data_IF_138825608732
#
_entry.id   IF_138825608732
#
_cell.length_a   1.000
_cell.length_b   1.000
_cell.length_c   1.000
_cell.angle_alpha   90.00
_cell.angle_beta   90.00
_cell.angle_gamma   90.00
#
_symmetry.space_group_name_H-M   'P 1'
#
loop_
_entity.id
_entity.type
_entity.pdbx_description
1 polymer ?
#
# COMPACT_ATOMS: atom_id res chain seq x y z
N UNK A 1 5.47 -9.01 13.14
CA UNK A 1 6.42 -8.00 12.69
C UNK A 1 6.76 -6.68 12.88
N UNK A 2 8.02 -6.41 13.94
CA UNK A 2 8.10 -4.45 13.70
C UNK A 2 9.54 -4.36 14.33
N UNK A 3 9.75 -3.30 13.10
CA UNK A 3 11.17 -2.45 13.38
C UNK A 3 10.99 -0.54 13.41
N UNK A 4 11.68 -0.45 13.73
CA UNK A 4 11.62 1.26 13.59
C UNK A 4 12.34 1.73 12.25
N UNK A 5 11.76 2.09 11.64
CA UNK A 5 12.03 2.73 9.90
C UNK A 5 12.41 4.20 10.04
N UNK A 6 13.54 4.95 9.58
CA UNK A 6 14.14 5.97 9.84
C UNK A 6 13.24 6.50 8.41
N UNK A 7 12.07 7.32 8.47
CA UNK A 7 11.49 7.90 7.87
C UNK A 7 10.32 8.14 8.35
N UNK A 8 9.71 9.84 7.99
CA UNK A 8 8.37 10.53 8.42
C UNK A 8 7.51 9.52 7.72
N UNK A 9 6.01 9.13 8.86
CA UNK A 9 5.80 7.96 8.97
C UNK A 9 4.51 8.43 7.08
N UNK A 10 4.60 9.64 6.83
CA UNK A 10 3.34 10.33 6.34
C UNK A 10 4.42 9.62 4.68
N UNK A 11 5.45 9.23 4.57
CA UNK A 11 6.27 8.55 3.58
C UNK A 11 6.05 7.52 3.12
N UNK A 12 5.74 6.48 4.33
CA UNK A 12 5.58 5.06 4.41
C UNK A 12 3.91 4.78 4.21
N UNK A 13 2.95 5.53 4.94
CA UNK A 13 1.88 5.76 4.25
C UNK A 13 1.79 5.60 2.73
N UNK A 14 1.93 7.01 2.42
CA UNK A 14 2.07 7.29 1.26
C UNK A 14 2.77 6.23 0.03
N UNK A 15 4.03 5.60 0.03
CA UNK A 15 4.09 4.54 0.20
C UNK A 15 3.60 3.00 -0.52
N UNK A 16 2.96 2.92 0.80
CA UNK A 16 2.12 1.63 0.88
C UNK A 16 1.11 1.78 0.15
N UNK A 17 0.35 3.26 -0.02
CA UNK A 17 -0.68 3.36 -0.52
C UNK A 17 -0.77 3.67 -2.10
N UNK A 18 0.51 3.97 -2.62
CA UNK A 18 1.09 4.15 -3.95
C UNK A 18 1.01 3.07 -5.27
N UNK A 19 0.21 3.25 -5.58
CA UNK A 19 -0.11 1.80 -6.64
C UNK A 19 1.31 1.95 -8.03
N UNK A 20 1.65 3.05 -8.45
CA UNK A 20 2.97 2.59 -8.88
C UNK A 20 4.55 2.23 -8.48
N UNK A 21 4.21 2.41 -7.08
CA UNK A 21 5.89 1.47 -6.32
C UNK A 21 6.08 0.38 -6.39
N UNK A 22 4.70 -0.41 -6.81
CA UNK A 22 4.57 -1.52 -6.73
C UNK A 22 5.62 -2.04 -7.47
N UNK A 23 6.03 -1.42 -8.72
CA UNK A 23 7.14 -1.75 -9.63
C UNK A 23 8.02 -2.30 -9.08
N UNK A 24 8.43 -1.61 -8.01
CA UNK A 24 10.28 -2.19 -7.41
C UNK A 24 10.67 -3.43 -7.29
N UNK A 25 8.94 -4.33 -6.82
CA UNK A 25 9.20 -5.56 -6.71
C UNK A 25 8.87 -6.37 -7.51
N UNK A 26 8.90 -6.18 -8.82
CA UNK A 26 8.41 -7.29 -10.05
C UNK A 26 9.35 -8.00 -10.23
N UNK A 27 10.95 -8.15 -9.51
CA UNK A 27 11.92 -8.88 -10.09
C UNK A 27 12.39 -9.80 -8.20
N UNK A 28 11.10 -9.02 -7.57
CA UNK A 28 11.00 -10.16 -6.20
C UNK A 28 11.54 -11.51 -5.84
N UNK A 29 11.99 -12.01 -5.17
CA UNK A 29 11.95 -13.53 -5.24
C UNK A 29 10.46 -14.05 -4.60
N UNK A 30 9.67 -13.54 -3.90
CA UNK A 30 8.42 -13.37 -3.49
C UNK A 30 7.42 -13.86 -5.14
N UNK A 31 7.53 -12.59 -5.95
CA UNK A 31 7.28 -12.69 -6.74
C UNK A 31 6.97 -13.52 -7.88
N UNK A 32 8.42 -13.61 -8.27
CA UNK A 32 9.37 -14.92 -8.99
C UNK A 32 8.90 -15.97 -8.65
N UNK A 33 8.87 -16.20 -7.34
CA UNK A 33 9.25 -17.85 -6.79
C UNK A 33 7.75 -18.41 -6.32
N UNK A 34 6.75 -17.65 -6.41
CA UNK A 34 5.35 -18.15 -6.14
C UNK A 34 4.03 -17.88 -7.31
N UNK A 35 4.19 -17.50 -9.03
CA UNK A 35 4.03 -17.35 -9.83
C UNK A 35 3.12 -16.12 -9.51
N UNK A 36 3.03 -15.13 -8.86
CA UNK A 36 2.04 -14.16 -8.56
C UNK A 36 2.10 -13.02 -9.06
N UNK A 37 1.07 -12.58 -9.72
CA UNK A 37 0.37 -11.70 -10.90
C UNK A 37 0.39 -10.47 -9.78
N UNK A 38 1.71 -9.08 -9.87
CA UNK A 38 1.63 -8.39 -9.65
C UNK A 38 0.91 -7.43 -10.47
N UNK A 39 0.19 -6.22 -10.25
CA UNK A 39 0.05 -5.04 -10.64
C UNK A 39 1.17 -4.64 -10.77
N UNK A 40 0.79 -2.95 -11.74
CA UNK A 40 2.66 -2.26 -11.99
C UNK A 40 1.58 -1.43 -11.58
N UNK A 41 0.40 -0.96 -11.22
CA UNK A 41 0.04 0.43 -10.74
C UNK A 41 -0.70 1.86 -11.54
N UNK A 42 -0.06 1.21 -12.82
CA UNK A 42 -0.12 1.92 -14.38
C UNK A 42 -0.83 1.44 -15.13
N UNK A 43 -1.89 1.61 -16.62
CA UNK A 43 -2.16 1.14 -17.65
C UNK A 43 -2.32 2.48 -18.71
N UNK A 44 -1.94 1.80 -20.03
CA UNK A 44 -1.86 2.71 -21.01
C UNK A 44 -3.63 3.19 -21.05
N UNK A 45 -3.36 4.69 -21.55
CA UNK A 45 -4.58 5.40 -21.73
C UNK A 45 -5.84 4.52 -22.23
N UNK A 46 -6.57 4.89 -21.67
CA UNK A 46 -8.35 3.90 -22.41
C UNK A 46 -8.91 2.73 -21.77
N UNK A 47 -7.81 1.87 -21.76
CA UNK A 47 -8.34 0.08 -21.25
C UNK A 47 -8.09 0.03 -20.42
N UNK A 48 -7.44 0.20 -19.04
CA UNK A 48 -7.25 -0.28 -17.85
C UNK A 48 -6.94 0.81 -16.78
N UNK A 49 -8.15 1.32 -15.88
CA UNK A 49 -7.85 2.24 -15.31
C UNK A 49 -7.54 1.71 -13.93
N UNK A 50 -7.12 2.27 -13.35
CA UNK A 50 -7.20 2.53 -11.13
C UNK A 50 -8.16 3.46 -11.16
N UNK A 51 -9.10 2.62 -10.13
CA UNK A 51 -10.31 3.37 -9.70
C UNK A 51 -9.54 3.50 -8.32
N UNK A 52 -10.27 4.70 -7.79
CA UNK A 52 -9.86 5.46 -6.01
C UNK A 52 -11.30 5.52 -5.77
N UNK A 53 -11.39 5.71 -4.65
CA UNK A 53 -12.75 5.63 -3.89
C UNK A 53 -12.38 6.41 -2.50
N UNK A 54 -13.08 7.70 -1.59
CA UNK A 54 -13.11 8.01 -0.39
C UNK A 54 -14.26 7.04 -0.28
N UNK A 55 -14.09 6.12 1.10
CA UNK A 55 -15.23 5.70 1.75
C UNK A 55 -15.03 6.47 3.22
N UNK A 56 -16.14 7.46 3.65
CA UNK A 56 -16.50 7.97 4.79
C UNK A 56 -17.44 7.16 5.35
N UNK A 57 -17.87 7.62 7.02
CA UNK A 57 -18.65 7.22 7.91
C UNK A 57 -19.98 7.49 7.50
N UNK A 58 -21.06 6.18 6.78
CA UNK A 58 -21.81 6.40 6.56
C UNK A 58 -23.32 6.25 7.29
N UNK A 59 -23.77 7.50 7.96
CA UNK A 59 -24.72 7.56 9.11
C UNK A 59 -25.55 6.65 8.53
N UNK A 60 -26.16 6.22 7.64
CA UNK A 60 -27.17 5.06 6.98
C UNK A 60 -26.78 3.95 7.53
N UNK A 61 -25.35 3.53 8.06
CA UNK A 61 -25.29 2.16 8.54
C UNK A 61 -24.72 2.15 9.89
N UNK A 62 -24.59 3.07 10.61
CA UNK A 62 -24.69 3.39 11.63
C UNK A 62 -23.04 3.10 12.19
N UNK A 63 -22.00 3.25 11.49
CA UNK A 63 -21.02 2.71 11.75
C UNK A 63 -20.30 4.26 12.14
N UNK A 64 -19.63 4.32 13.05
CA UNK A 64 -18.96 5.21 13.77
C UNK A 64 -17.64 5.20 14.35
N UNK A 65 -16.73 4.56 13.58
CA UNK A 65 -15.44 5.00 14.10
C UNK A 65 -14.07 4.89 12.86
N UNK A 66 -12.93 5.13 13.67
CA UNK A 66 -12.07 5.58 12.79
C UNK A 66 -11.71 4.42 11.58
N UNK A 67 -12.48 3.18 11.50
CA UNK A 67 -12.54 2.56 10.49
C UNK A 67 -13.35 2.60 9.47
N UNK A 68 -13.91 3.58 9.70
CA UNK A 68 -15.25 4.08 8.71
C UNK A 68 -14.56 5.05 7.53
N UNK A 69 -13.11 5.55 7.88
CA UNK A 69 -12.44 7.12 7.22
C UNK A 69 -11.03 6.24 6.35
N UNK A 70 -11.46 5.86 4.97
CA UNK A 70 -10.67 5.01 4.19
C UNK A 70 -10.47 5.92 3.25
N UNK A 71 -9.66 5.55 2.24
CA UNK A 71 -9.70 5.63 1.02
C UNK A 71 -8.83 3.92 0.38
N UNK A 72 -9.69 3.85 -0.94
CA UNK A 72 -9.45 2.57 -1.88
C UNK A 72 -8.76 2.80 -2.87
N UNK A 73 -8.09 1.92 -3.28
CA UNK A 73 -7.27 1.53 -4.64
C UNK A 73 -7.54 0.21 -5.14
N UNK A 74 -8.19 0.38 -6.94
CA UNK A 74 -8.12 -1.19 -7.36
C UNK A 74 -6.89 -0.83 -8.68
N UNK A 75 -6.25 -2.11 -8.82
CA UNK A 75 -5.53 -1.58 -9.45
C UNK A 75 -5.14 -3.05 -10.34
N UNK A 76 -5.86 -2.95 -11.58
CA UNK A 76 -5.79 -3.53 -12.95
C UNK A 76 -4.19 -4.55 -13.41
N UNK A 77 -4.28 -5.56 -13.58
CA UNK A 77 -3.05 -5.54 -14.51
C UNK A 77 -4.18 -5.74 -15.77
N UNK A 78 -3.00 -4.94 -16.96
CA UNK A 78 -4.06 -4.86 -17.87
C UNK A 78 -2.42 -5.46 -18.95
N UNK A 79 -3.04 -5.95 -20.02
CA UNK A 79 -2.22 -6.61 -20.85
C UNK A 79 -2.57 -6.20 -22.44
N UNK A 80 -2.44 -5.31 -23.41
CA UNK A 80 -2.33 -4.68 -24.93
C UNK A 80 -1.25 -4.34 -25.63
N UNK A 81 -1.61 -3.32 -26.53
CA UNK A 81 -0.78 -3.05 -27.54
C UNK A 81 -1.00 -1.79 -27.66
N UNK A 82 0.44 -1.44 -27.85
CA UNK A 82 0.82 0.02 -27.79
C UNK A 82 2.02 0.53 -29.19
N UNK A 83 1.11 0.68 -29.90
CA UNK A 83 2.40 0.97 -31.59
C UNK A 83 2.30 -0.27 -32.02
N UNK A 84 1.41 -1.21 -31.65
CA UNK A 84 1.89 -2.87 -32.53
C UNK A 84 2.63 -3.45 -31.10
N UNK A 85 3.21 -3.10 -30.13
CA UNK A 85 3.77 -3.92 -29.23
C UNK A 85 2.77 -4.22 -28.21
N UNK A 86 3.22 -5.26 -27.42
CA UNK A 86 2.51 -5.66 -26.43
C UNK A 86 3.16 -4.93 -25.61
N UNK A 87 2.30 -4.49 -24.40
CA UNK A 87 2.26 -3.56 -22.99
C UNK A 87 1.63 -4.67 -21.88
N UNK A 88 2.10 -4.62 -20.80
CA UNK A 88 1.82 -5.43 -19.48
C UNK A 88 2.14 -4.56 -18.42
N UNK A 89 0.61 -4.00 -17.54
CA UNK A 89 1.11 -3.08 -16.33
C UNK A 89 1.19 -4.25 -15.16
N UNK A 90 1.61 -5.26 -15.17
CA UNK A 90 1.90 -6.32 -14.24
C UNK A 90 2.62 -7.73 -14.79
N UNK A 91 3.18 -8.47 -13.59
CA UNK A 91 3.80 -9.04 -14.11
C UNK A 91 3.23 -11.06 -14.45
N UNK A 92 3.86 -11.50 -14.75
CA UNK A 92 3.01 -12.96 -15.56
C UNK A 92 2.33 -14.21 -14.58
N UNK A 93 2.53 -13.80 -13.33
CA UNK A 93 1.85 -14.78 -12.67
C UNK A 93 0.65 -15.11 -13.11
N UNK A 94 -0.14 -16.46 -12.74
CA UNK A 94 -1.38 -16.78 -12.69
C UNK A 94 -2.14 -16.38 -11.41
N UNK A 95 -1.37 -16.21 -10.16
CA UNK A 95 -2.05 -15.89 -9.00
C UNK A 95 -1.80 -14.60 -8.86
N UNK A 96 -2.85 -13.60 -8.92
CA UNK A 96 -3.02 -12.36 -9.23
C UNK A 96 -3.28 -11.35 -6.99
N UNK A 97 -2.21 -10.97 -6.69
CA UNK A 97 -2.11 -10.61 -5.60
C UNK A 97 -2.45 -8.99 -5.48
N UNK A 98 -2.45 -8.12 -4.27
CA UNK A 98 -2.36 -6.74 -4.19
C UNK A 98 -3.13 -6.15 -5.11
N UNK A 99 -4.39 -6.00 -5.91
CA UNK A 99 -5.22 -5.46 -6.61
C UNK A 99 -6.09 -4.76 -6.20
N UNK A 100 -6.33 -4.77 -4.49
CA UNK A 100 -7.05 -3.78 -3.65
C UNK A 100 -6.37 -3.49 -2.68
N UNK A 101 -6.27 -2.21 -2.81
CA UNK A 101 -5.37 -1.59 -1.48
C UNK A 101 -6.43 -0.06 -0.96
N UNK A 102 -6.13 -0.88 0.65
CA UNK A 102 -6.94 0.22 1.58
C UNK A 102 -6.27 0.92 2.32
N UNK A 103 -6.15 2.08 2.69
CA UNK A 103 -5.39 3.08 3.82
C UNK A 103 -6.52 3.60 5.12
N UNK A 104 -6.55 3.00 5.95
CA UNK A 104 -7.55 3.80 6.97
C UNK A 104 -6.66 5.03 7.77
N UNK A 105 -7.49 6.01 8.28
CA UNK A 105 -6.81 7.02 8.73
C UNK A 105 -6.30 6.36 10.38
N UNK A 106 -5.21 7.11 10.70
CA UNK A 106 -4.16 8.32 9.95
C UNK A 106 -3.21 7.15 8.93
N UNK A 107 -2.72 5.76 9.22
CA UNK A 107 -1.66 4.83 8.18
C UNK A 107 -1.79 3.80 8.89
N UNK A 108 -2.94 3.30 8.52
CA UNK A 108 -3.30 1.82 8.24
C UNK A 108 -3.53 0.82 7.03
N UNK A 109 -2.50 0.22 6.58
CA UNK A 109 -3.09 -0.30 5.17
C UNK A 109 -3.55 -1.59 5.64
N UNK A 110 -4.46 -1.82 4.25
CA UNK A 110 -4.20 -3.35 3.83
C UNK A 110 -3.94 -3.64 2.44
N UNK A 111 -3.48 -4.34 2.11
CA UNK A 111 -2.97 -5.19 0.59
C UNK A 111 -3.76 -6.63 0.49
N UNK A 112 -4.71 -6.85 -0.43
CA UNK A 112 -5.01 -7.83 -1.08
C UNK A 112 -6.02 -8.11 -2.32
N UNK A 113 -5.59 -9.28 -2.23
CA UNK A 113 -4.96 -10.35 -1.67
C UNK A 113 -3.31 -10.40 -1.53
N UNK A 114 -2.47 -10.87 -0.82
CA UNK A 114 -1.69 -10.31 -0.58
C UNK A 114 -0.92 -11.80 0.58
N UNK A 115 0.50 -12.36 0.82
CA UNK A 115 1.09 -12.33 -0.61
C UNK A 115 0.12 -13.45 -1.50
N UNK A 116 -0.71 -14.42 -1.11
CA UNK A 116 -1.42 -15.22 -1.27
C UNK A 116 -3.05 -14.79 -1.60
N UNK A 117 -3.58 -15.98 -2.64
CA UNK A 117 -4.68 -15.52 -2.70
C UNK A 117 -5.90 -15.48 -1.89
N UNK A 118 -5.91 -16.50 -0.61
CA UNK A 118 -6.08 -16.69 0.28
C UNK A 118 -5.83 -15.59 2.04
N UNK A 119 -4.84 -14.84 1.56
CA UNK A 119 -4.43 -14.06 2.78
C UNK A 119 -4.62 -12.55 2.55
N UNK A 120 -4.45 -11.93 3.61
CA UNK A 120 -4.63 -10.32 3.53
C UNK A 120 -3.22 -9.95 4.56
N UNK A 121 -2.94 -8.75 4.02
CA UNK A 121 -1.36 -7.95 4.54
C UNK A 121 -2.05 -6.90 5.65
N UNK A 122 -1.72 -6.85 6.57
CA UNK A 122 -1.97 -5.11 7.01
C UNK A 122 -0.52 -4.37 7.69
N UNK A 123 -0.50 -3.59 7.39
CA UNK A 123 0.53 -2.52 7.62
C UNK A 123 0.19 -1.62 8.94
N UNK A 124 0.68 -1.18 9.94
CA UNK A 124 0.73 0.18 10.56
C UNK A 124 2.03 1.02 10.42
N UNK A 125 1.42 2.22 10.73
CA UNK A 125 2.28 3.12 10.27
C UNK A 125 2.57 3.98 11.25
N UNK A 126 3.22 4.19 12.62
CA UNK A 126 2.86 4.35 13.91
C UNK A 126 3.98 5.54 14.06
N UNK A 127 3.80 7.13 14.13
CA UNK A 127 4.74 7.75 14.16
C UNK A 127 5.40 7.95 15.49
N UNK A 128 7.09 7.80 15.71
CA UNK A 128 7.50 8.10 16.58
C UNK A 128 8.21 9.38 16.94
N UNK A 129 8.53 9.83 16.23
CA UNK A 129 8.72 11.26 15.70
C UNK A 129 8.59 11.55 14.17
N UNK A 130 9.06 13.18 13.61
CA UNK A 130 9.64 13.81 12.25
C UNK A 130 10.23 12.79 11.49
N UNK A 131 10.62 12.39 11.93
CA UNK A 131 11.61 11.50 11.31
C UNK A 131 12.09 9.71 11.55
N UNK A 132 10.77 9.44 12.02
CA UNK A 132 11.07 7.86 11.98
C UNK A 132 10.04 7.33 12.81
N UNK A 133 9.08 5.94 12.35
CA UNK A 133 7.97 5.44 12.63
C UNK A 133 8.42 3.99 13.05
N UNK A 134 7.54 3.70 13.94
CA UNK A 134 7.46 2.03 13.91
C UNK A 134 6.60 1.68 12.86
N UNK A 135 7.19 0.68 11.94
CA UNK A 135 6.30 0.00 10.85
C UNK A 135 5.87 -1.57 11.66
N UNK A 136 4.51 -1.69 11.90
CA UNK A 136 4.26 -2.97 11.99
C UNK A 136 3.67 -3.74 11.03
N UNK A 137 3.85 -5.20 10.88
CA UNK A 137 3.44 -5.66 9.65
C UNK A 137 2.90 -6.92 10.21
N UNK A 138 1.79 -7.36 9.50
CA UNK A 138 1.06 -9.22 9.59
C UNK A 138 0.24 -9.30 8.38
N UNK A 139 -0.15 -10.47 8.50
CA UNK A 139 -0.53 -11.30 7.08
C UNK A 139 -1.54 -12.28 7.63
N UNK A 140 -2.94 -12.04 7.53
CA UNK A 140 -3.97 -13.02 7.89
C UNK A 140 -4.23 -13.88 7.37
N UNK A 141 -5.15 -14.76 7.49
CA UNK A 141 -5.65 -16.08 6.61
C UNK A 141 -7.18 -16.05 7.00
N UNK A 142 -8.15 -16.00 6.65
CA UNK A 142 -9.15 -16.63 7.80
C UNK A 142 -9.36 -18.44 7.49
N UNK A 143 -9.40 -19.01 8.74
CA UNK A 143 -9.23 -20.83 9.29
C UNK A 143 -10.60 -20.75 9.22
N UNK A 144 -11.21 -22.20 8.60
CA UNK A 144 -12.29 -22.55 9.21
C UNK A 144 -12.31 -23.45 10.59
N UNK A 145 -11.10 -24.15 11.01
CA UNK A 145 -10.41 -24.75 12.02
C UNK A 145 -9.27 -24.55 12.85
N UNK A 146 -9.05 -24.98 14.07
CA UNK A 146 -7.93 -25.23 14.52
C UNK A 146 -6.41 -25.36 13.95
N UNK A 147 -7.12 -27.02 13.36
CA UNK A 147 -6.17 -27.41 12.26
C UNK A 147 -5.45 -26.51 10.89
N UNK A 148 -6.64 -26.14 10.44
CA UNK A 148 -6.29 -25.22 9.21
C UNK A 148 -5.22 -24.17 9.54
N UNK A 149 -5.80 -24.07 11.01
CA UNK A 149 -4.51 -22.53 11.75
C UNK A 149 -3.05 -23.24 11.76
N UNK A 150 -3.16 -24.61 12.31
CA UNK A 150 -1.94 -24.60 12.93
C UNK A 150 -1.04 -25.02 11.22
N UNK A 151 -1.68 -25.22 10.05
CA UNK A 151 -1.41 -25.61 8.85
C UNK A 151 -0.48 -23.73 8.22
N UNK A 152 -1.53 -23.29 8.36
CA UNK A 152 -1.02 -21.76 8.37
C UNK A 152 -0.22 -20.74 8.98
N UNK A 153 -0.12 -21.07 10.63
CA UNK A 153 0.89 -20.94 11.43
C UNK A 153 2.54 -21.04 10.86
N UNK A 154 2.17 -22.50 10.42
CA UNK A 154 3.51 -23.27 10.21
C UNK A 154 3.85 -22.51 8.40
N UNK A 155 3.27 -22.57 7.54
CA UNK A 155 3.36 -22.14 6.53
C UNK A 155 4.13 -20.42 6.43
N UNK A 156 3.02 -19.67 7.41
CA UNK A 156 3.75 -18.41 7.80
C UNK A 156 5.15 -18.09 8.57
N UNK A 157 5.65 -19.01 9.11
CA UNK A 157 6.72 -18.99 9.62
C UNK A 157 7.98 -19.76 9.02
N UNK A 158 7.58 -20.34 8.39
CA UNK A 158 8.64 -21.05 7.37
C UNK A 158 9.09 -20.36 6.03
N UNK A 159 7.67 -19.79 5.63
CA UNK A 159 7.52 -19.34 4.16
C UNK A 159 7.14 -17.57 4.10
N UNK A 160 5.90 -17.24 4.63
CA UNK A 160 5.83 -16.18 4.32
C UNK A 160 6.81 -14.76 4.87
N UNK A 161 6.55 -15.05 5.79
CA UNK A 161 7.46 -14.11 7.12
C UNK A 161 8.90 -13.95 6.10
N UNK A 162 9.54 -14.74 5.93
CA UNK A 162 10.83 -14.63 5.26
C UNK A 162 10.65 -13.94 3.54
N UNK A 163 9.72 -14.73 3.07
CA UNK A 163 9.73 -13.79 1.71
C UNK A 163 8.57 -12.76 1.22
N UNK A 164 8.14 -12.59 2.44
CA UNK A 164 6.87 -11.34 1.92
C UNK A 164 7.69 -9.72 3.38
N UNK A 165 7.56 -10.72 4.64
CA UNK A 165 7.64 -9.16 5.52
C UNK A 165 9.52 -8.61 5.84
N UNK A 166 10.39 -9.79 5.46
CA UNK A 166 11.50 -9.87 5.68
C UNK A 166 12.37 -9.38 4.13
N UNK A 167 11.36 -10.17 3.48
CA UNK A 167 12.32 -10.10 2.17
C UNK A 167 11.46 -9.05 0.93
N UNK A 168 10.59 -9.27 0.51
CA UNK A 168 9.58 -8.02 -0.09
C UNK A 168 9.31 -6.38 0.50
N UNK A 169 8.87 -6.41 1.85
CA UNK A 169 8.37 -4.99 2.00
C UNK A 169 10.08 -4.65 2.77
N UNK A 170 11.27 -5.18 2.75
CA UNK A 170 12.42 -4.25 3.05
C UNK A 170 12.84 -3.60 1.62
N UNK A 171 12.40 -3.96 0.37
CA UNK A 171 12.27 -2.91 -0.53
C UNK A 171 11.61 -1.52 -0.68
N UNK A 172 10.94 -1.62 0.10
CA UNK A 172 9.88 -0.79 0.69
C UNK A 172 10.50 0.43 1.48
N UNK A 173 11.00 -0.38 2.83
CA UNK A 173 11.89 0.35 3.77
C UNK A 173 12.52 1.18 3.12
N UNK A 174 13.89 0.53 2.23
CA UNK A 174 14.86 0.98 1.46
C UNK A 174 14.51 2.15 0.64
N UNK A 175 13.72 2.30 -0.24
CA UNK A 175 12.91 2.77 -0.95
C UNK A 175 12.68 4.37 0.29
N UNK A 176 11.91 4.41 1.08
CA UNK A 176 10.79 5.21 2.26
C UNK A 176 12.77 5.79 2.86
N UNK A 177 13.78 5.38 3.27
CA UNK A 177 14.68 5.70 3.91
C UNK A 177 15.25 6.72 2.79
N UNK A 178 15.73 5.99 1.77
CA UNK A 178 16.35 6.85 0.62
C UNK A 178 15.67 8.34 0.20
N UNK A 179 14.28 8.07 0.34
CA UNK A 179 13.64 9.50 0.16
C UNK A 179 13.83 10.67 1.22
N UNK A 180 14.19 10.46 2.41
CA UNK A 180 14.26 10.72 3.20
C UNK A 180 14.73 12.31 2.99
N UNK A 181 15.69 12.43 2.42
CA UNK A 181 16.42 13.67 2.30
C UNK A 181 15.74 14.29 1.27
N UNK A 182 15.47 14.04 0.41
CA UNK A 182 13.97 14.95 -0.47
C UNK A 182 13.32 15.43 0.13
N UNK A 183 12.19 15.01 1.14
CA UNK A 183 11.53 15.48 1.85
C UNK A 183 11.71 15.86 3.47
N UNK A 184 13.00 16.18 3.18
CA UNK A 184 13.68 16.42 5.02
C UNK A 184 12.78 18.14 5.27
N UNK A 185 12.25 18.78 4.06
CA UNK A 185 11.43 20.34 4.51
C UNK A 185 10.03 20.29 3.42
N UNK A 186 9.17 21.48 3.57
CA UNK A 186 8.15 21.39 3.02
C UNK A 186 8.45 21.67 1.77
N UNK A 187 9.87 21.64 1.34
CA UNK A 187 9.93 22.07 -0.26
C UNK A 187 9.75 21.02 -1.24
N UNK A 188 10.14 19.93 -0.62
CA UNK A 188 9.96 18.70 -1.11
C UNK A 188 8.62 18.26 -1.45
N UNK A 189 7.61 18.33 -0.51
CA UNK A 189 6.48 18.47 -0.72
C UNK A 189 6.18 18.90 -1.97
N UNK A 190 6.24 20.35 -1.68
CA UNK A 190 5.54 21.29 -2.46
C UNK A 190 6.23 21.20 -3.95
N UNK A 191 7.40 20.61 -4.43
CA UNK A 191 7.98 20.19 -5.76
C UNK A 191 7.37 19.44 -6.35
N UNK A 192 6.66 18.27 -5.90
CA UNK A 192 5.80 16.85 -6.57
C UNK A 192 5.28 17.37 -7.96
N UNK A 193 5.56 16.27 -8.49
CA UNK A 193 4.89 16.17 -9.94
C UNK A 193 4.07 15.30 -9.84
N UNK A 194 2.69 15.15 -9.59
CA UNK A 194 1.74 14.49 -9.35
C UNK A 194 0.87 14.09 -10.84
N UNK A 195 0.96 12.67 -11.36
CA UNK A 195 -0.07 12.03 -12.28
C UNK A 195 -1.03 11.70 -12.06
N UNK A 196 -1.51 10.60 -13.48
CA UNK A 196 -2.81 10.27 -12.75
C UNK A 196 -2.45 9.12 -12.17
N UNK A 197 -1.06 8.29 -12.23
CA UNK A 197 -1.51 6.80 -10.73
C UNK A 197 -1.25 7.41 -9.28
N UNK A 198 -1.04 8.73 -9.68
CA UNK A 198 -1.14 9.50 -7.66
C UNK A 198 -2.40 9.95 -7.33
N UNK A 199 -2.97 8.99 -8.23
CA UNK A 199 -5.00 9.85 -7.42
C UNK A 199 -5.02 8.97 -6.20
N UNK A 200 -4.54 7.93 -6.02
CA UNK A 200 -4.79 7.01 -4.57
C UNK A 200 -4.35 8.30 -3.82
N UNK A 201 -3.51 8.73 -3.97
CA UNK A 201 -2.46 9.41 -3.02
C UNK A 201 -3.11 10.83 -2.64
N UNK A 202 -3.65 11.45 -4.14
CA UNK A 202 -4.31 12.21 -3.50
C UNK A 202 -5.72 12.55 -2.59
N UNK A 203 -6.36 11.11 -2.79
CA UNK A 203 -7.38 11.02 -2.09
C UNK A 203 -7.58 10.76 -1.17
N UNK A 204 -6.32 9.87 -0.57
CA UNK A 204 -5.83 9.89 1.16
C UNK A 204 -5.67 11.18 1.87
N UNK A 205 -4.92 12.16 0.60
CA UNK A 205 -4.50 13.69 1.29
C UNK A 205 -5.75 14.36 1.70
N UNK A 206 -6.41 14.66 0.54
CA UNK A 206 -7.95 15.17 0.88
C UNK A 206 -9.02 14.10 2.04
N UNK A 207 -8.59 13.40 2.10
CA UNK A 207 -9.46 12.71 3.43
C UNK A 207 -8.40 12.83 4.43
N UNK A 208 -7.23 12.96 4.84
CA UNK A 208 -6.39 13.15 5.99
C UNK A 208 -6.97 14.69 6.28
N UNK A 209 -6.62 15.46 4.83
CA UNK A 209 -6.96 16.81 5.44
C UNK A 209 -8.38 17.41 5.71
N UNK A 210 -9.43 16.75 5.56
CA UNK A 210 -11.01 16.73 5.90
C UNK A 210 -10.87 16.37 7.43
N UNK A 211 -10.07 15.65 8.03
CA UNK A 211 -10.64 15.02 9.36
C UNK A 211 -9.36 15.46 10.08
N UNK A 212 -8.65 15.80 9.67
CA UNK A 212 -7.58 16.69 10.40
C UNK A 212 -6.68 15.26 10.71
N UNK A 213 -6.31 14.74 10.48
CA UNK A 213 -5.79 12.93 11.26
C UNK A 213 -4.58 12.97 10.62
N UNK A 214 -3.59 13.83 11.43
CA UNK A 214 -2.12 13.37 11.42
C UNK A 214 -1.74 13.96 10.34
N UNK A 215 -1.75 14.96 9.35
CA UNK A 215 -1.36 14.90 8.13
C UNK A 215 -0.98 16.40 7.86
N UNK A 216 -2.18 17.48 9.14
CA UNK A 216 -1.71 19.09 9.05
C UNK A 216 -1.27 19.30 10.37
N UNK A 217 -0.73 19.99 10.33
CA UNK A 217 -0.41 21.53 11.61
C UNK A 217 -1.08 22.22 11.86
N UNK A 218 -2.16 22.42 13.03
CA UNK A 218 -2.33 23.55 13.09
C UNK A 218 -2.36 24.72 12.15
N UNK A 219 -0.93 25.36 12.30
CA UNK A 219 -0.67 26.25 11.56
C UNK A 219 -0.99 26.22 9.94
N UNK A 220 -0.78 25.40 9.45
CA UNK A 220 -1.21 25.52 7.93
C UNK A 220 -3.02 25.55 7.65
N UNK A 221 -3.44 25.69 8.84
CA UNK A 221 -4.71 26.22 8.85
C UNK A 221 -5.19 27.44 9.17
N UNK A 222 -4.40 28.59 9.20
CA UNK A 222 -3.72 29.62 9.55
C UNK A 222 -3.85 30.73 8.52
N UNK A 223 -3.60 30.19 6.71
CA UNK A 223 -2.84 31.05 6.05
C UNK A 223 -3.95 30.32 4.94
#
# INVERSE_FOLDING_TARGET
QNKIVHSNWRLAAENGFDPAHIFIHKDSILIKGNDLALPLGFAPKGDAKMRTRIVEDNEEQGAKGVFDLLAEASVPVFEGKIDGKVVRTGNFGHNRVANNISIWLPGVLRVQPFPDPATTQFEWYVPVDENSHYYFQTIGKRCASPAEEQVYMEEFNTKWRAMALDGFNNDDVWAREAMVGFYADDEGWLKEILFEADSAIVDWRKLCSKHNRGVQTQEHIKA
#
